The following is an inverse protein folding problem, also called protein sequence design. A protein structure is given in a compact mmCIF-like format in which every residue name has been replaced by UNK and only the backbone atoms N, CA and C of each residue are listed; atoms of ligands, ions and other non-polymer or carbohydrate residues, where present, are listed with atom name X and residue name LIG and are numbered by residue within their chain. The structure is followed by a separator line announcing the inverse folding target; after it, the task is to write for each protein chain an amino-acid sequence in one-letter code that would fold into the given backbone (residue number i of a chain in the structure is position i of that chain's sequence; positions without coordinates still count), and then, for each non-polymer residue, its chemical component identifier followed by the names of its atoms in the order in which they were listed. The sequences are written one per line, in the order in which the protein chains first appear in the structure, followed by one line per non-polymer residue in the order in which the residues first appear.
data_IF_422047287381
#
_entry.id   IF_422047287381
#
_cell.length_a   1.000
_cell.length_b   1.000
_cell.length_c   1.000
_cell.angle_alpha   90.00
_cell.angle_beta   90.00
_cell.angle_gamma   90.00
#
_symmetry.space_group_name_H-M   'P 1'
#
loop_
_entity.id
_entity.type
_entity.pdbx_description
1 polymer ?
#
# COMPACT_ATOMS: atom_id res chain seq x y z
N UNK A 1 -12.56 -0.65 -23.17
CA UNK A 1 -11.74 0.18 -23.20
C UNK A 1 -10.91 0.91 -22.46
N UNK A 2 -9.78 0.18 -22.20
CA UNK A 2 -8.78 0.64 -21.31
C UNK A 2 -7.65 1.30 -21.60
N UNK A 3 -7.72 2.83 -21.93
CA UNK A 3 -6.20 3.57 -22.27
C UNK A 3 -5.40 3.19 -22.45
N UNK A 4 -4.70 3.33 -23.72
CA UNK A 4 -2.93 3.22 -23.92
C UNK A 4 -2.14 3.58 -22.90
N UNK A 5 -1.56 2.92 -22.00
CA UNK A 5 -0.52 2.98 -21.42
C UNK A 5 1.16 3.48 -22.19
N UNK A 6 1.45 4.56 -21.84
CA UNK A 6 2.75 5.23 -22.88
C UNK A 6 4.15 4.71 -22.02
N UNK A 7 4.01 3.02 -21.29
CA UNK A 7 4.98 2.96 -20.12
C UNK A 7 5.79 1.63 -21.19
N UNK A 8 6.65 1.62 -20.89
CA UNK A 8 7.55 0.09 -21.42
C UNK A 8 7.86 -0.54 -20.25
N UNK A 9 7.70 -1.80 -20.25
CA UNK A 9 8.49 -2.85 -19.24
C UNK A 9 9.58 -3.61 -20.24
N UNK A 10 10.69 -3.19 -19.47
CA UNK A 10 11.92 -3.63 -19.99
C UNK A 10 12.67 -4.86 -19.00
N UNK A 11 12.94 -6.09 -19.71
CA UNK A 11 13.77 -7.00 -18.58
C UNK A 11 15.10 -7.29 -19.25
N UNK A 12 15.77 -7.25 -18.28
CA UNK A 12 17.48 -7.48 -18.14
C UNK A 12 17.81 -8.76 -18.26
N UNK A 13 18.61 -9.45 -18.84
CA UNK A 13 19.23 -10.43 -18.31
C UNK A 13 20.43 -10.77 -17.66
N UNK A 14 20.16 -9.80 -16.53
CA UNK A 14 21.71 -9.38 -15.92
C UNK A 14 21.09 -9.52 -14.48
N UNK A 15 21.94 -9.70 -13.03
CA UNK A 15 22.00 -9.71 -11.97
C UNK A 15 21.74 -8.19 -11.10
N UNK A 16 22.46 -7.54 -11.81
CA UNK A 16 22.12 -5.89 -11.31
C UNK A 16 21.49 -5.59 -12.35
N UNK A 17 20.89 -4.53 -11.97
CA UNK A 17 20.62 -3.02 -13.23
C UNK A 17 21.59 -2.08 -13.97
N UNK A 18 22.00 -2.04 -15.19
CA UNK A 18 22.27 -1.18 -15.98
C UNK A 18 22.39 0.28 -15.44
N UNK A 19 23.21 1.54 -15.09
CA UNK A 19 22.95 2.62 -14.84
C UNK A 19 22.56 3.50 -15.71
N UNK A 20 22.64 2.98 -17.06
CA UNK A 20 21.65 3.73 -17.94
C UNK A 20 21.11 2.80 -19.11
N UNK A 21 19.64 2.94 -19.43
CA UNK A 21 19.37 2.58 -20.95
C UNK A 21 19.49 3.49 -21.77
N UNK A 22 19.51 3.25 -23.49
CA UNK A 22 19.10 3.46 -24.16
C UNK A 22 17.80 3.40 -25.18
N UNK A 23 17.35 4.76 -25.52
CA UNK A 23 15.91 3.98 -25.69
C UNK A 23 15.37 5.17 -27.16
N UNK A 24 15.12 5.01 -28.09
CA UNK A 24 14.90 5.90 -29.20
C UNK A 24 15.89 7.23 -29.47
N UNK A 25 17.32 6.46 -29.21
CA UNK A 25 18.18 7.45 -28.82
C UNK A 25 18.65 8.28 -28.34
N UNK A 26 18.64 8.13 -26.78
CA UNK A 26 18.09 9.07 -25.92
C UNK A 26 18.47 7.77 -24.44
N UNK A 27 19.45 8.16 -23.88
CA UNK A 27 19.82 7.93 -22.79
C UNK A 27 19.30 7.93 -21.46
N UNK A 28 19.25 7.50 -20.44
CA UNK A 28 17.88 7.71 -19.35
C UNK A 28 18.63 6.90 -18.78
N UNK A 29 19.21 7.30 -17.67
CA UNK A 29 19.81 6.86 -15.97
C UNK A 29 18.59 5.88 -15.34
N UNK A 30 19.01 4.86 -15.29
CA UNK A 30 17.83 3.92 -14.48
C UNK A 30 18.28 3.78 -12.63
N UNK A 31 17.06 3.88 -12.30
CA UNK A 31 16.84 4.06 -10.39
C UNK A 31 16.55 2.96 -9.92
N UNK A 32 16.90 2.13 -8.78
CA UNK A 32 16.17 1.36 -8.00
C UNK A 32 14.43 2.01 -7.96
N UNK A 33 13.63 1.13 -8.15
CA UNK A 33 12.35 1.56 -8.13
C UNK A 33 12.21 2.20 -6.17
N UNK A 34 12.13 2.35 -5.77
CA UNK A 34 11.40 2.45 -4.23
C UNK A 34 10.02 2.77 -4.30
N UNK A 35 8.99 1.37 -3.58
CA UNK A 35 8.05 1.47 -4.37
C UNK A 35 7.42 2.20 -2.85
N UNK A 36 6.10 2.90 -2.56
CA UNK A 36 5.41 3.83 -1.50
C UNK A 36 4.87 2.99 -0.91
N UNK A 37 4.46 3.48 0.34
CA UNK A 37 3.58 2.81 1.18
C UNK A 37 2.26 3.23 0.32
N UNK A 38 1.22 2.99 0.48
CA UNK A 38 -0.19 2.83 -0.08
C UNK A 38 -0.98 3.11 1.17
N UNK A 39 -1.40 4.37 0.98
CA UNK A 39 -2.34 5.16 1.91
C UNK A 39 -3.73 5.05 1.31
N UNK A 40 -5.08 4.39 1.38
CA UNK A 40 -6.34 4.41 1.29
C UNK A 40 -6.59 5.92 1.61
N UNK A 41 -7.10 7.06 -0.12
CA UNK A 41 -7.69 8.25 0.59
C UNK A 41 -8.85 8.57 0.62
N UNK A 42 -9.81 7.16 0.92
CA UNK A 42 -11.18 6.87 1.43
C UNK A 42 -11.26 6.66 2.79
N UNK A 43 -10.92 5.65 2.96
CA UNK A 43 -11.39 4.40 4.67
C UNK A 43 -9.80 5.00 5.41
N UNK A 44 -8.76 5.54 5.04
CA UNK A 44 -7.65 6.07 5.68
C UNK A 44 -6.52 4.94 6.44
N UNK A 45 -7.01 3.58 5.64
CA UNK A 45 -5.97 2.31 5.85
C UNK A 45 -4.79 2.12 4.73
N UNK A 46 -3.81 1.98 5.73
CA UNK A 46 -2.14 1.54 4.75
C UNK A 46 -2.33 0.19 4.39
N UNK A 47 -2.87 -0.14 3.49
CA UNK A 47 -2.55 -1.54 2.49
C UNK A 47 -2.85 -1.46 1.28
N UNK A 48 -3.96 -0.51 0.97
CA UNK A 48 -4.53 -0.66 -0.45
C UNK A 48 -4.34 1.15 -0.96
N UNK A 49 -4.72 1.03 -1.94
CA UNK A 49 -5.38 2.74 -2.86
C UNK A 49 -6.97 3.07 -2.88
N UNK A 50 -7.46 4.05 -2.96
CA UNK A 50 -8.95 3.89 -3.04
C UNK A 50 -9.85 3.28 -4.12
N UNK A 51 -9.29 2.88 -5.06
CA UNK A 51 -9.56 2.38 -6.50
C UNK A 51 -10.25 0.67 -6.13
N UNK A 52 -9.41 0.29 -5.13
CA UNK A 52 -9.71 -1.04 -4.55
C UNK A 52 -9.81 -1.20 -3.18
N UNK A 53 -10.28 -0.38 -2.41
CA UNK A 53 -10.85 -0.12 -1.23
C UNK A 53 -11.78 -0.82 -1.10
N UNK A 54 -11.84 -2.09 0.32
CA UNK A 54 -13.27 -3.10 0.66
C UNK A 54 -14.35 -1.78 1.04
N UNK A 55 -13.65 -0.79 1.57
CA UNK A 55 -14.96 0.13 2.38
C UNK A 55 -15.08 1.46 1.49
N UNK A 56 -16.00 0.99 0.19
CA UNK A 56 -16.10 2.51 -0.32
C UNK A 56 -17.07 3.45 -0.09
N UNK A 57 -17.86 3.15 0.87
CA UNK A 57 -18.69 3.98 1.66
C UNK A 57 -18.32 4.80 2.85
N UNK A 58 -17.10 4.22 3.63
CA UNK A 58 -16.31 4.48 5.10
C UNK A 58 -15.53 5.69 4.24
N UNK A 59 -16.44 7.10 4.17
CA UNK A 59 -15.22 8.67 3.89
C UNK A 59 -14.87 8.44 5.62
N UNK A 60 -13.36 8.45 5.38
CA UNK A 60 -12.60 9.14 6.66
C UNK A 60 -12.59 10.64 6.41
N UNK A 61 -11.86 11.20 7.61
CA UNK A 61 -11.69 12.62 7.48
C UNK A 61 -10.63 12.88 6.47
N UNK A 62 -10.36 13.69 6.06
CA UNK A 62 -9.18 13.69 4.84
C UNK A 62 -7.74 14.36 5.74
N UNK A 63 -7.87 15.04 6.53
CA UNK A 63 -7.01 15.31 7.70
C UNK A 63 -6.68 14.61 9.23
N UNK A 64 -7.34 14.03 9.57
CA UNK A 64 -7.36 13.01 10.93
C UNK A 64 -7.48 11.79 10.79
N UNK A 65 -8.19 11.58 9.25
CA UNK A 65 -8.36 9.72 9.46
C UNK A 65 -9.84 9.30 10.17
N UNK A 66 -10.31 10.13 11.25
CA UNK A 66 -11.24 9.81 12.01
C UNK A 66 -13.14 9.89 11.20
N UNK A 67 -13.62 9.71 12.20
CA UNK A 67 -14.77 9.33 11.40
C UNK A 67 -15.61 10.67 12.15
N UNK A 68 -16.21 11.84 11.49
CA UNK A 68 -16.96 13.08 12.38
C UNK A 68 -17.53 13.54 11.02
N UNK A 69 -18.86 14.64 11.21
CA UNK A 69 -18.77 15.70 10.37
C UNK A 69 -18.00 16.19 9.48
N UNK A 70 -18.25 16.79 8.57
CA UNK A 70 -17.33 17.38 7.73
C UNK A 70 -16.69 18.63 7.82
N UNK A 71 -17.39 19.73 9.04
CA UNK A 71 -16.70 20.86 9.50
C UNK A 71 -16.38 20.65 11.16
N UNK A 72 -15.92 19.62 11.50
CA UNK A 72 -15.24 18.95 12.81
C UNK A 72 -13.70 19.92 12.36
N UNK A 73 -13.34 21.05 13.48
CA UNK A 73 -11.88 21.21 13.28
C UNK A 73 -11.51 19.57 14.60
N UNK A 74 -10.34 19.21 13.29
CA UNK A 74 -9.54 18.44 13.66
C UNK A 74 -7.91 18.74 12.91
N UNK A 75 -6.79 18.04 14.05
CA UNK A 75 -5.57 18.54 13.72
C UNK A 75 -5.06 17.28 12.31
N UNK A 76 -4.28 18.01 11.47
CA UNK A 76 -3.98 17.19 10.58
C UNK A 76 -2.89 15.44 10.83
N UNK A 77 -3.16 14.02 10.59
CA UNK A 77 -2.89 13.59 10.86
C UNK A 77 -2.21 12.43 10.16
N UNK A 78 -1.11 11.74 9.95
CA UNK A 78 -0.59 10.94 8.69
C UNK A 78 -1.04 9.79 9.08
N UNK A 79 -1.71 8.59 8.01
CA UNK A 79 -2.07 7.44 8.36
C UNK A 79 -1.07 6.66 8.39
N UNK A 80 0.60 7.12 7.75
CA UNK A 80 1.76 6.43 7.63
C UNK A 80 2.93 6.25 8.54
N UNK A 81 2.98 7.68 9.10
CA UNK A 81 3.95 7.93 9.87
C UNK A 81 2.88 8.56 11.26
N UNK A 82 2.05 8.84 11.79
CA UNK A 82 0.89 9.06 12.52
C UNK A 82 1.62 10.79 13.21
N UNK A 83 2.56 11.13 12.54
CA UNK A 83 3.05 12.72 12.59
C UNK A 83 1.86 13.56 12.49
N UNK A 84 1.91 15.25 12.59
CA UNK A 84 1.29 16.45 12.48
C UNK A 84 1.37 16.94 11.04
N UNK A 85 0.63 16.19 10.41
CA UNK A 85 0.43 16.52 8.64
C UNK A 85 -0.46 15.51 7.97
N UNK A 86 -1.05 16.35 6.76
CA UNK A 86 -1.58 15.43 5.80
C UNK A 86 -0.94 13.97 5.59
N UNK A 87 -2.22 12.94 5.55
CA UNK A 87 -1.51 11.93 4.40
C UNK A 87 -1.03 12.29 3.32
N UNK A 88 -0.19 11.94 2.62
CA UNK A 88 0.36 11.96 1.04
C UNK A 88 1.13 13.45 0.57
N UNK A 89 1.55 13.77 1.94
CA UNK A 89 2.16 15.07 2.29
C UNK A 89 4.18 15.05 1.90
N UNK A 90 4.46 15.49 1.36
CA UNK A 90 5.71 15.97 0.89
C UNK A 90 7.00 15.64 2.10
N UNK A 91 6.24 15.62 3.23
CA UNK A 91 6.82 16.12 4.99
C UNK A 91 6.97 14.47 5.09
N UNK A 92 6.33 13.80 5.04
CA UNK A 92 6.03 12.01 5.11
C UNK A 92 7.17 11.91 4.57
N UNK A 93 8.47 11.23 5.42
CA UNK A 93 9.64 10.67 4.94
C UNK A 93 9.75 9.20 4.75
N UNK A 94 8.66 8.78 5.77
CA UNK A 94 8.42 7.12 6.12
C UNK A 94 7.38 6.26 4.93
N UNK A 95 6.76 7.70 3.98
CA UNK A 95 6.26 7.41 2.58
C UNK A 95 6.89 6.55 1.62
N UNK A 96 8.41 6.49 1.33
CA UNK A 96 9.68 5.77 0.71
C UNK A 96 10.02 4.87 2.13
N UNK A 97 9.73 4.85 3.09
CA UNK A 97 10.58 3.69 3.63
C UNK A 97 9.62 2.50 3.53
N UNK A 98 9.53 1.45 2.67
CA UNK A 98 9.11 0.15 2.53
C UNK A 98 10.22 -0.58 3.78
N UNK A 99 9.41 -0.59 5.06
CA UNK A 99 9.65 -1.42 6.15
C UNK A 99 8.68 -2.22 6.73
N UNK A 100 7.54 -2.60 5.60
CA UNK A 100 6.73 -3.63 6.58
C UNK A 100 7.59 -5.00 5.57
N UNK A 101 8.64 -5.79 6.71
CA UNK A 101 9.10 -6.49 6.88
C UNK A 101 7.31 -7.02 6.55
N UNK A 102 7.39 -8.30 5.56
CA UNK A 102 6.47 -8.78 5.64
C UNK A 102 5.54 -9.30 6.85
N UNK A 103 4.52 -9.27 7.84
CA UNK A 103 3.88 -9.61 8.53
C UNK A 103 3.28 -10.64 7.73
N UNK A 104 4.35 -11.56 7.79
CA UNK A 104 3.79 -13.32 7.27
C UNK A 104 2.90 -13.43 8.20
N UNK A 105 1.43 -13.49 8.05
CA UNK A 105 0.56 -14.08 8.05
C UNK A 105 0.92 -15.24 8.10
N UNK A 106 0.97 -16.24 9.72
CA UNK A 106 1.27 -17.54 9.64
C UNK A 106 0.27 -18.16 9.21
N UNK A 107 0.38 -18.79 7.98
CA UNK A 107 -0.61 -19.80 7.44
C UNK A 107 -1.60 -20.68 8.62
N UNK A 108 -2.16 -20.24 8.87
CA UNK A 108 -2.87 -21.13 10.03
C UNK A 108 -3.74 -22.17 8.82
N UNK A 109 -3.14 -23.25 9.48
CA UNK A 109 -3.67 -24.86 8.90
C UNK A 109 -5.01 -24.83 9.63
N UNK A 110 -5.85 -25.10 8.84
CA UNK A 110 -7.24 -25.85 9.90
C UNK A 110 -7.14 -26.73 10.50
N UNK A 111 -7.21 -26.96 11.15
CA UNK A 111 -7.36 -28.23 12.28
C UNK A 111 -8.40 -28.94 11.85
N UNK A 112 -8.37 -30.08 11.19
CA UNK A 112 -9.87 -30.69 11.41
C UNK A 112 -9.85 -31.47 12.22
N UNK A 113 -11.03 -31.08 13.45
CA UNK A 113 -11.49 -32.01 14.15
C UNK A 113 -11.59 -33.25 14.43
N UNK A 114 -11.35 -34.15 14.45
CA UNK A 114 -11.63 -35.62 14.75
C UNK A 114 -12.75 -35.94 15.79
N UNK A 115 -13.82 -36.13 15.70
CA UNK A 115 -14.69 -36.00 16.72
C UNK A 115 -14.68 -37.56 16.85
N UNK A 116 -14.39 -38.29 17.94
CA UNK A 116 -14.20 -39.46 18.78
C UNK A 116 -15.26 -39.71 19.08
N UNK A 117 -16.41 -40.71 18.70
CA UNK A 117 -17.54 -41.37 19.02
C UNK A 117 -17.18 -42.10 20.78
N UNK A 118 -17.89 -41.96 21.77
CA UNK A 118 -17.79 -42.78 23.04
C UNK A 118 -18.38 -44.04 22.58
N UNK A 119 -18.14 -45.40 23.33
CA UNK A 119 -19.10 -46.45 23.42
C UNK A 119 -20.19 -46.30 24.85
N UNK A 120 -20.87 -46.45 24.73
CA UNK A 120 -21.88 -46.47 25.80
C UNK A 120 -21.75 -48.36 26.05
N UNK A 121 -21.85 -48.91 27.63
CA UNK A 121 -21.85 -49.79 27.97
C UNK A 121 -23.03 -50.70 27.95
#
# INVERSE_FOLDING_TARGET
MGRTSRSVLIHFMAEELPPSVKMFGILYAVFNFRPKVEACLNCRQVSHRRDVCPLPNHLACSSCGQKHPEDYPCPPQCVICENAHKTGDRACKQRFQRGFSRLSRPRQRPQQEHQQEQPEF
#
